data_IF_044759779862
#
_entry.id   IF_044759779862
#
_cell.length_a   1.000
_cell.length_b   1.000
_cell.length_c   1.000
_cell.angle_alpha   90.00
_cell.angle_beta   90.00
_cell.angle_gamma   90.00
#
_symmetry.space_group_name_H-M   'P 1'
#
loop_
_entity.id
_entity.type
_entity.pdbx_description
1 polymer ?
#
# COMPACT_ATOMS: atom_id res chain seq x y z
N UNK A 1 -1.14 0.03 -0.83
CA UNK A 1 -1.42 -1.13 -0.87
C UNK A 1 -0.84 -2.00 0.31
N UNK A 2 -0.75 -2.05 1.33
CA UNK A 2 0.10 -2.48 2.53
C UNK A 2 -0.17 -3.71 3.73
N UNK A 3 0.26 -4.97 3.80
CA UNK A 3 0.01 -6.03 4.50
C UNK A 3 -1.05 -6.67 3.95
N UNK A 4 -1.62 -6.77 2.92
CA UNK A 4 -2.86 -7.16 2.32
C UNK A 4 -2.94 -8.99 1.66
N UNK A 5 -3.99 -9.30 1.97
CA UNK A 5 -4.25 -10.03 1.17
C UNK A 5 -4.67 -10.39 0.07
N UNK A 6 -4.12 -10.44 -1.25
CA UNK A 6 -4.65 -10.10 -2.74
C UNK A 6 -4.97 -11.51 -3.25
N UNK A 7 -5.99 -11.84 -3.44
CA UNK A 7 -6.26 -12.58 -4.38
C UNK A 7 -6.10 -12.28 -5.88
N UNK A 8 -6.39 -13.96 -6.53
CA UNK A 8 -5.67 -13.91 -8.02
C UNK A 8 -7.30 -13.41 -9.00
N UNK A 9 -7.86 -12.24 -8.38
CA UNK A 9 -8.66 -11.65 -9.50
C UNK A 9 -8.05 -10.25 -9.49
N UNK A 10 -7.22 -10.08 -9.37
CA UNK A 10 -6.01 -9.22 -9.45
C UNK A 10 -5.71 -9.30 -10.47
N UNK A 11 -5.87 -8.86 -11.42
CA UNK A 11 -4.81 -8.60 -12.57
C UNK A 11 -2.98 -8.54 -12.54
N UNK A 12 -2.72 -9.08 -13.28
CA UNK A 12 -0.84 -8.99 -13.13
C UNK A 12 -0.25 -7.58 -13.30
N UNK A 13 -0.86 -6.80 -14.14
CA UNK A 13 -0.54 -5.47 -14.30
C UNK A 13 -0.78 -4.42 -13.16
N UNK A 14 -1.56 -4.97 -12.07
CA UNK A 14 -2.33 -4.40 -11.08
C UNK A 14 -3.49 -2.84 -11.19
N UNK A 15 -2.83 -2.21 -11.85
CA UNK A 15 -3.27 -0.97 -11.75
C UNK A 15 -3.47 -0.43 -13.49
N UNK A 16 -4.74 0.07 -13.37
CA UNK A 16 -5.54 0.58 -14.98
C UNK A 16 -5.37 2.57 -15.09
N UNK A 17 -4.74 2.53 -16.26
CA UNK A 17 -4.98 3.91 -16.29
C UNK A 17 -6.26 4.34 -16.31
N UNK A 18 -6.63 5.91 -16.01
CA UNK A 18 -7.79 6.74 -15.58
C UNK A 18 -7.93 6.89 -17.57
N UNK A 19 -6.92 7.92 -18.00
CA UNK A 19 -7.32 8.33 -19.39
C UNK A 19 -6.35 8.66 -19.79
N UNK A 20 -5.87 7.47 -20.62
CA UNK A 20 -4.76 6.96 -21.60
C UNK A 20 -3.38 7.55 -20.42
N UNK A 21 -2.30 8.35 -20.90
CA UNK A 21 -1.09 8.53 -19.87
C UNK A 21 -1.28 9.70 -18.83
N UNK A 22 -2.33 10.12 -18.49
CA UNK A 22 -2.90 10.96 -17.82
C UNK A 22 -2.31 10.81 -16.26
N UNK A 23 -1.78 11.61 -15.61
CA UNK A 23 -0.95 11.22 -14.00
C UNK A 23 -0.56 10.28 -13.80
N UNK A 24 0.23 9.54 -14.99
CA UNK A 24 0.75 8.08 -14.86
C UNK A 24 2.16 8.41 -14.11
N UNK A 25 3.07 10.15 -15.03
CA UNK A 25 4.15 10.15 -14.35
C UNK A 25 4.02 11.53 -12.99
N UNK A 26 2.83 11.73 -12.22
CA UNK A 26 2.56 12.11 -11.08
C UNK A 26 2.18 11.53 -10.19
N UNK A 27 1.36 10.67 -10.22
CA UNK A 27 0.66 9.95 -8.92
C UNK A 27 1.85 9.03 -8.13
N UNK A 28 1.41 8.44 -7.21
CA UNK A 28 1.94 7.55 -6.44
C UNK A 28 1.18 6.56 -5.88
N UNK A 29 1.78 5.19 -6.28
CA UNK A 29 1.19 4.09 -6.15
C UNK A 29 2.48 3.48 -5.71
N UNK A 30 2.05 2.40 -4.66
CA UNK A 30 3.06 1.57 -4.06
C UNK A 30 2.49 0.25 -3.52
N UNK A 31 2.79 -1.03 -3.56
CA UNK A 31 2.41 -2.00 -3.11
C UNK A 31 3.64 -2.58 -1.94
N UNK A 32 3.55 -3.05 -0.67
CA UNK A 32 4.48 -3.49 0.44
C UNK A 32 4.12 -4.53 1.04
N UNK A 33 4.58 -5.24 1.05
CA UNK A 33 4.20 -6.61 2.23
C UNK A 33 3.28 -7.86 1.70
N UNK A 34 2.46 -7.19 0.70
CA UNK A 34 0.94 -8.15 0.76
C UNK A 34 1.55 -9.62 0.20
N UNK A 35 0.75 -10.21 0.32
CA UNK A 35 0.57 -11.66 0.18
C UNK A 35 -0.67 -12.21 -0.40
N UNK A 36 -0.91 -13.60 -0.84
CA UNK A 36 -2.06 -14.26 -1.61
C UNK A 36 -1.24 -14.13 -3.29
N UNK A 37 -2.37 -14.95 -4.02
CA UNK A 37 -2.14 -15.33 -5.40
C UNK A 37 -1.89 -13.89 -6.41
N UNK A 38 -2.71 -13.08 -6.23
CA UNK A 38 -2.14 -11.72 -6.89
C UNK A 38 -1.34 -10.71 -6.15
N UNK A 39 -0.49 -10.90 -5.76
CA UNK A 39 0.55 -10.36 -4.52
C UNK A 39 1.78 -9.84 -5.20
N UNK A 40 2.24 -10.86 -6.74
CA UNK A 40 3.26 -11.11 -7.52
C UNK A 40 3.31 -9.59 -8.37
N UNK A 41 4.30 -8.97 -8.17
CA UNK A 41 4.54 -7.62 -8.29
C UNK A 41 5.36 -7.36 -9.86
N UNK A 42 6.11 -8.55 -10.33
CA UNK A 42 7.15 -8.57 -11.21
C UNK A 42 6.09 -8.57 -12.70
N UNK A 43 5.07 -8.33 -13.19
CA UNK A 43 4.21 -8.42 -14.17
C UNK A 43 3.89 -6.57 -13.78
N UNK A 44 3.75 -6.08 -12.81
CA UNK A 44 3.36 -4.68 -12.51
C UNK A 44 3.53 -3.53 -13.45
N UNK A 45 2.59 -2.37 -14.06
CA UNK A 45 3.20 -1.77 -14.87
C UNK A 45 4.12 -1.02 -14.40
N UNK A 46 5.17 -0.37 -15.13
CA UNK A 46 6.51 0.23 -14.80
C UNK A 46 6.28 2.01 -14.95
N UNK A 47 4.75 2.21 -14.65
CA UNK A 47 4.32 3.82 -14.86
C UNK A 47 5.86 4.76 -13.71
N UNK A 48 6.25 5.57 -14.27
CA UNK A 48 7.10 6.29 -13.16
C UNK A 48 6.45 6.82 -11.89
N UNK A 49 4.98 6.70 -11.99
CA UNK A 49 3.86 6.93 -10.28
C UNK A 49 3.97 5.76 -9.97
N UNK A 50 4.59 4.72 -9.99
CA UNK A 50 4.62 3.46 -9.52
C UNK A 50 6.46 3.65 -8.25
N UNK A 51 5.36 3.47 -6.99
CA UNK A 51 6.75 3.48 -5.99
C UNK A 51 7.51 2.33 -5.08
N UNK A 52 8.74 1.98 -5.62
CA UNK A 52 9.07 1.00 -4.27
C UNK A 52 8.24 1.44 -3.10
N UNK A 53 8.22 0.18 -1.92
CA UNK A 53 7.94 0.90 -0.46
C UNK A 53 8.97 0.12 0.14
N UNK A 54 9.98 0.39 1.28
CA UNK A 54 10.72 0.00 1.94
C UNK A 54 9.47 -0.21 3.49
N UNK A 55 10.24 -0.54 4.31
CA UNK A 55 9.52 -0.63 5.27
C UNK A 55 9.39 1.25 6.23
N UNK A 56 10.59 1.42 6.31
CA UNK A 56 10.46 3.00 6.23
C UNK A 56 9.20 3.95 5.69
N UNK A 57 9.32 3.58 4.54
CA UNK A 57 8.44 4.88 3.24
C UNK A 57 6.96 3.78 3.96
N UNK A 58 6.77 2.88 4.07
CA UNK A 58 5.55 2.39 4.14
C UNK A 58 4.75 2.57 5.69
N UNK A 59 5.73 2.71 6.67
CA UNK A 59 5.45 3.39 8.15
C UNK A 59 4.59 4.77 7.56
N UNK A 60 4.88 5.72 6.85
CA UNK A 60 4.56 6.80 6.55
C UNK A 60 2.97 6.65 6.51
N UNK A 61 2.43 5.63 5.78
CA UNK A 61 1.33 5.38 4.78
C UNK A 61 0.46 4.92 6.85
N UNK A 62 1.32 4.32 7.87
CA UNK A 62 0.35 3.40 8.74
C UNK A 62 -0.79 4.59 9.21
N UNK A 63 -1.50 3.82 10.13
CA UNK A 63 -2.30 4.80 11.21
C UNK A 63 -1.75 5.70 11.96
N UNK A 64 -0.86 5.52 12.64
CA UNK A 64 0.15 6.36 13.19
C UNK A 64 0.76 7.00 11.98
N UNK A 65 1.60 6.64 10.76
CA UNK A 65 2.16 7.52 9.91
C UNK A 65 1.70 8.61 9.39
N UNK A 66 0.40 8.78 9.00
CA UNK A 66 -0.80 9.72 8.46
C UNK A 66 -1.66 10.32 9.20
N UNK A 67 -2.09 9.60 9.94
CA UNK A 67 -3.40 10.25 10.62
C UNK A 67 -3.15 10.72 12.63
N UNK A 68 -1.79 10.55 12.86
CA UNK A 68 -1.36 10.34 14.29
C UNK A 68 -2.74 9.89 15.68
N UNK A 69 -3.27 7.94 14.59
CA UNK A 69 -4.17 7.88 15.16
C UNK A 69 -3.93 7.77 16.60
N UNK A 70 -2.86 7.19 17.03
CA UNK A 70 -2.91 6.77 18.91
C UNK A 70 -3.18 8.32 19.66
N UNK A 71 -2.93 9.76 18.92
CA UNK A 71 -3.78 10.38 19.76
C UNK A 71 -4.54 10.87 19.84
N UNK A 72 -5.50 10.07 18.75
CA UNK A 72 -7.41 10.36 19.12
C UNK A 72 -8.19 9.07 19.43
N UNK A 73 -7.89 7.68 18.42
CA UNK A 73 -8.39 7.01 18.27
C UNK A 73 -8.41 6.26 19.61
N UNK A 74 -7.92 6.06 20.53
CA UNK A 74 -7.92 5.21 21.75
C UNK A 74 -8.97 6.03 22.82
N UNK A 75 -9.73 7.19 22.69
CA UNK A 75 -10.77 8.36 22.89
C UNK A 75 -12.42 7.85 22.41
N UNK A 76 -11.79 6.76 21.11
CA UNK A 76 -13.17 6.30 20.75
C UNK A 76 -13.89 4.80 20.81
N UNK A 77 -13.06 3.98 22.03
CA UNK A 77 -12.93 2.55 22.13
C UNK A 77 -12.68 1.78 21.20
N UNK A 78 -12.55 2.21 19.97
CA UNK A 78 -11.95 1.32 18.73
C UNK A 78 -10.75 0.91 18.86
N UNK A 79 -10.33 -0.39 18.71
CA UNK A 79 -8.78 -1.38 18.81
C UNK A 79 -8.48 -0.31 17.44
N UNK A 80 -7.24 -0.76 18.34
CA UNK A 80 -5.82 0.47 16.94
C UNK A 80 -4.77 -0.50 17.16
N UNK A 81 -4.72 -0.97 15.33
CA UNK A 81 -2.91 -1.16 15.28
C UNK A 81 -2.47 0.40 14.46
N UNK A 82 -1.65 0.82 15.12
CA UNK A 82 -1.50 2.12 15.05
C UNK A 82 -0.08 2.13 13.76
N UNK A 83 0.74 0.76 13.78
CA UNK A 83 1.66 0.97 13.00
C UNK A 83 1.82 -0.11 12.03
N UNK A 84 2.47 -0.73 11.32
CA UNK A 84 2.73 -1.94 10.42
C UNK A 84 3.35 -3.08 11.28
N UNK A 85 2.68 -4.05 11.02
CA UNK A 85 3.06 -5.59 11.44
C UNK A 85 4.95 -5.42 11.01
N UNK A 86 5.75 -6.40 11.89
CA UNK A 86 7.02 -6.79 11.80
C UNK A 86 6.49 -7.40 10.49
N UNK A 87 7.92 -7.33 9.62
CA UNK A 87 8.10 -8.09 8.18
C UNK A 87 8.09 -9.29 8.38
N UNK A 88 7.73 -10.65 8.14
CA UNK A 88 8.15 -11.27 8.61
C UNK A 88 9.51 -12.28 7.46
N UNK A 89 10.47 -12.49 8.05
CA UNK A 89 11.83 -13.23 7.22
C UNK A 89 11.49 -14.32 6.43
#
# INVERSE_FOLDING_TARGET
>A
ILQSDLGDLIHPDGWLPWDGPMYLNTLTYSEFDNRGPGAAMDERVKWKGIKNSDFSRAQKFSSQGFMKAADWVPRTGVPLNADLLAVKS
#
